data_IF_899732983313
#
_entry.id   IF_899732983313
#
_cell.length_a   1.000
_cell.length_b   1.000
_cell.length_c   1.000
_cell.angle_alpha   90.00
_cell.angle_beta   90.00
_cell.angle_gamma   90.00
#
_symmetry.space_group_name_H-M   'P 1'
#
loop_
_entity.id
_entity.type
_entity.pdbx_description
1 polymer ?
#
# COMPACT_ATOMS: atom_id res chain seq x y z
N UNK A 1 7.11 -5.78 0.73
CA UNK A 1 6.24 -4.96 1.11
C UNK A 1 5.33 -4.04 0.01
N UNK A 2 4.33 -3.62 0.17
CA UNK A 2 3.76 -2.45 -0.43
C UNK A 2 2.75 -1.85 0.44
N UNK A 3 2.46 -0.20 -0.30
CA UNK A 3 1.47 0.10 -0.07
C UNK A 3 -0.17 -0.70 -0.29
N UNK A 4 -1.68 0.11 0.21
CA UNK A 4 -2.34 -0.50 0.10
C UNK A 4 -3.04 -0.59 -1.48
N UNK A 5 -2.79 0.69 -2.05
CA UNK A 5 -2.72 1.25 -3.36
C UNK A 5 -2.22 0.17 -4.43
N UNK A 6 -0.80 0.12 -4.30
CA UNK A 6 0.61 -0.92 -4.72
C UNK A 6 -0.25 -1.97 -5.14
N UNK A 7 -1.03 -2.79 -3.41
CA UNK A 7 -1.08 -3.88 -3.89
C UNK A 7 -2.44 -4.63 -4.38
N UNK A 8 -3.16 -3.08 -3.96
CA UNK A 8 -4.87 -3.85 -4.47
C UNK A 8 -4.57 -4.13 -5.94
N UNK A 9 -3.95 -2.97 -6.75
CA UNK A 9 -4.12 -3.56 -8.50
C UNK A 9 -3.70 -4.98 -8.47
N UNK A 10 -2.61 -5.81 -7.54
CA UNK A 10 -2.15 -7.13 -7.93
C UNK A 10 -2.91 -7.83 -6.78
N UNK A 11 -4.16 -7.70 -6.18
CA UNK A 11 -4.35 -8.66 -5.21
C UNK A 11 -4.60 -9.88 -5.63
N UNK A 12 -5.46 -10.20 -6.74
CA UNK A 12 -6.09 -11.16 -7.20
C UNK A 12 -4.38 -12.07 -7.06
N UNK A 13 -3.20 -11.65 -7.47
CA UNK A 13 -2.33 -12.74 -7.16
C UNK A 13 -2.05 -13.52 -6.06
N UNK A 14 -2.68 -13.08 -4.84
CA UNK A 14 -3.05 -14.24 -3.41
C UNK A 14 -3.24 -15.43 -3.94
N UNK A 15 -4.14 -15.35 -4.54
CA UNK A 15 -4.87 -16.94 -4.99
C UNK A 15 -3.91 -17.85 -5.45
N UNK A 16 -2.73 -17.05 -6.21
CA UNK A 16 -1.38 -18.06 -6.64
C UNK A 16 -0.51 -18.33 -5.64
N UNK A 17 -0.13 -17.39 -5.05
CA UNK A 17 0.53 -17.70 -3.50
C UNK A 17 0.09 -18.61 -3.02
N UNK A 18 -1.41 -18.23 -2.04
CA UNK A 18 -2.32 -19.49 -1.57
C UNK A 18 -2.22 -21.04 -1.50
N UNK A 19 -1.96 -21.20 -3.35
CA UNK A 19 -2.13 -22.25 -3.93
C UNK A 19 -0.74 -23.42 -3.26
N UNK A 20 0.19 -22.88 -2.58
CA UNK A 20 1.49 -23.40 -1.83
C UNK A 20 2.91 -23.81 -2.62
N UNK A 21 2.59 -23.55 -3.82
CA UNK A 21 3.50 -23.90 -4.77
C UNK A 21 4.89 -23.11 -4.83
N UNK A 22 4.49 -22.38 -4.09
CA UNK A 22 5.81 -21.46 -3.86
C UNK A 22 6.64 -21.42 -2.41
N UNK A 23 7.71 -20.91 -2.05
CA UNK A 23 8.72 -20.90 -1.06
C UNK A 23 7.78 -19.68 -0.24
N UNK A 24 7.67 -20.36 0.93
CA UNK A 24 6.86 -19.16 2.04
C UNK A 24 7.35 -18.01 1.98
N UNK A 25 6.71 -17.32 2.20
CA UNK A 25 7.11 -15.50 2.17
C UNK A 25 6.36 -14.81 3.54
N UNK A 26 6.60 -13.66 3.91
CA UNK A 26 6.45 -12.57 5.14
C UNK A 26 6.12 -11.24 3.85
N UNK A 27 4.56 -11.24 3.64
CA UNK A 27 3.78 -9.85 2.98
C UNK A 27 3.50 -8.85 4.17
N UNK A 28 4.30 -7.99 3.80
CA UNK A 28 3.88 -6.61 4.46
C UNK A 28 3.08 -5.81 4.01
N UNK A 29 2.24 -4.92 4.42
CA UNK A 29 0.97 -4.21 3.29
C UNK A 29 0.64 -3.04 4.13
N UNK A 30 1.41 -2.11 4.05
CA UNK A 30 0.81 -0.74 4.93
C UNK A 30 -0.35 -0.21 4.43
N UNK A 31 -0.86 -0.15 5.38
CA UNK A 31 -2.39 0.39 4.62
C UNK A 31 -2.95 1.53 5.03
N UNK A 32 -2.99 2.54 4.50
CA UNK A 32 -2.98 4.21 5.01
C UNK A 32 -4.49 5.10 4.03
N UNK A 33 -5.60 3.36 3.64
CA UNK A 33 -6.94 3.79 2.68
C UNK A 33 -6.77 4.54 1.88
N UNK A 34 -5.50 5.19 0.93
CA UNK A 34 -5.40 6.25 0.12
C UNK A 34 -4.37 5.78 -1.01
N UNK A 35 -4.07 6.23 -2.12
CA UNK A 35 -3.41 6.51 -3.35
C UNK A 35 -2.30 7.65 -2.46
N UNK A 36 -1.55 7.61 -1.79
CA UNK A 36 -1.32 8.85 -1.19
C UNK A 36 0.04 9.32 -1.96
N UNK A 37 0.18 8.70 -2.68
CA UNK A 37 1.49 9.41 -3.98
C UNK A 37 0.67 10.65 -4.50
N UNK A 38 -0.19 10.24 -5.15
CA UNK A 38 -1.72 10.78 -5.79
C UNK A 38 -2.11 11.77 -5.31
N UNK A 39 -2.81 11.32 -3.91
CA UNK A 39 -2.94 12.69 -3.05
C UNK A 39 -1.79 13.79 -2.80
N UNK A 40 -1.00 13.41 -2.40
CA UNK A 40 0.07 14.58 -2.49
C UNK A 40 0.09 15.02 -3.28
N UNK A 41 0.57 14.47 -4.46
CA UNK A 41 0.50 15.27 -6.16
C UNK A 41 -0.48 16.15 -6.53
N UNK A 42 -1.69 15.75 -5.92
CA UNK A 42 -2.95 17.03 -6.23
C UNK A 42 -2.80 18.01 -5.29
N UNK A 43 -2.49 17.99 -3.79
CA UNK A 43 -2.49 19.30 -2.97
C UNK A 43 -0.91 19.64 -3.70
N UNK A 44 -0.22 19.40 -3.86
CA UNK A 44 0.66 20.22 -4.33
C UNK A 44 0.35 21.07 -5.97
N UNK A 45 -0.03 20.33 -6.72
CA UNK A 45 -0.48 21.05 -8.35
C UNK A 45 -2.11 21.21 -8.59
N UNK A 46 -3.03 20.56 -8.19
CA UNK A 46 -4.48 20.61 -8.17
C UNK A 46 -5.28 21.49 -7.22
N UNK A 47 -4.60 21.91 -6.03
CA UNK A 47 -5.37 22.74 -5.22
C UNK A 47 -6.23 21.98 -4.11
N UNK A 48 -5.41 20.87 -4.16
CA UNK A 48 -6.62 19.81 -3.03
C UNK A 48 -7.83 19.38 -3.67
N UNK A 49 -8.07 19.29 -5.06
CA UNK A 49 -8.93 18.64 -5.55
C UNK A 49 -9.14 17.36 -6.16
N UNK A 50 -8.91 16.34 -5.17
CA UNK A 50 -8.75 15.22 -4.98
C UNK A 50 -10.12 14.39 -5.44
N UNK A 51 -9.65 13.40 -6.69
CA UNK A 51 -10.59 12.45 -7.16
C UNK A 51 -10.19 10.75 -7.41
N UNK A 52 -10.98 10.15 -6.81
CA UNK A 52 -10.88 8.99 -6.37
C UNK A 52 -9.35 8.53 -6.12
N UNK A 53 -9.00 8.62 -5.20
CA UNK A 53 -7.85 8.83 -3.97
C UNK A 53 -8.10 8.21 -2.96
N UNK A 54 -9.21 7.96 -2.75
CA UNK A 54 -9.55 7.45 -1.07
C UNK A 54 -9.88 5.97 -1.08
N UNK A 55 -9.26 4.65 -0.68
CA UNK A 55 -10.05 3.34 -1.09
C UNK A 55 -10.73 2.96 0.25
N UNK A 56 -11.60 1.94 0.31
CA UNK A 56 -12.51 1.84 0.66
C UNK A 56 -11.75 0.95 1.51
N UNK A 57 -12.29 1.49 3.30
CA UNK A 57 -12.12 1.22 4.95
C UNK A 57 -12.94 -0.15 5.25
N UNK A 58 -14.07 -0.29 4.50
CA UNK A 58 -14.28 -1.53 5.28
C UNK A 58 -13.98 -3.34 4.41
N UNK A 59 -12.96 -3.15 3.91
CA UNK A 59 -11.74 -4.29 3.09
C UNK A 59 -11.28 -4.83 4.24
N UNK A 60 -10.81 -5.29 4.21
CA UNK A 60 -9.65 -5.82 5.17
C UNK A 60 -8.96 -7.12 4.52
N UNK A 61 -7.81 -6.55 4.18
CA UNK A 61 -6.92 -7.52 2.97
C UNK A 61 -6.11 -8.77 3.90
N UNK A 62 -5.96 -8.80 5.36
CA UNK A 62 -6.00 -9.78 6.25
C UNK A 62 -7.09 -10.86 6.14
N UNK A 63 -8.32 -10.67 5.76
CA UNK A 63 -9.12 -11.76 5.59
C UNK A 63 -9.19 -12.01 4.42
N UNK A 64 -8.63 -11.24 2.98
CA UNK A 64 -8.92 -11.92 2.10
C UNK A 64 -7.68 -12.66 2.09
N UNK A 65 -6.54 -12.57 2.23
CA UNK A 65 -5.68 -13.48 2.57
C UNK A 65 -5.93 -14.62 3.10
N UNK A 66 -6.80 -14.90 4.39
CA UNK A 66 -6.98 -16.00 5.10
C UNK A 66 -7.96 -16.67 4.03
N UNK A 67 -8.65 -16.26 3.35
CA UNK A 67 -9.66 -16.87 2.22
C UNK A 67 -8.87 -17.24 0.72
N UNK A 68 -7.50 -16.99 0.72
CA UNK A 68 -6.83 -17.32 -0.55
C UNK A 68 -6.08 -18.30 0.38
N UNK A 69 -5.69 -19.00 1.52
CA UNK A 69 -4.97 -19.90 2.06
C UNK A 69 -3.67 -19.22 3.14
N UNK A 70 -3.61 -18.17 2.95
CA UNK A 70 -2.75 -17.65 3.65
C UNK A 70 -2.81 -17.33 4.95
N UNK A 71 -1.79 -16.70 6.00
CA UNK A 71 -1.89 -16.71 7.41
C UNK A 71 -2.46 -15.13 7.36
N UNK A 72 -3.05 -14.65 7.25
CA UNK A 72 -3.48 -13.31 8.01
C UNK A 72 -3.75 -12.54 9.00
N UNK A 73 -2.83 -11.62 9.08
CA UNK A 73 -2.86 -10.68 10.24
C UNK A 73 -2.84 -9.19 9.98
N UNK A 74 -3.72 -8.78 11.12
CA UNK A 74 -4.21 -7.21 11.04
C UNK A 74 -3.30 -6.46 12.22
N UNK A 75 -2.96 -5.50 11.85
CA UNK A 75 -1.59 -4.68 13.37
C UNK A 75 -2.01 -3.43 13.28
N UNK A 76 -2.40 -2.92 14.34
CA UNK A 76 -2.68 -1.31 14.42
C UNK A 76 -1.64 -0.58 15.38
N UNK A 77 -0.41 -1.76 15.98
CA UNK A 77 0.63 -1.19 16.74
C UNK A 77 1.63 -1.22 16.85
N UNK A 78 2.62 -0.77 17.08
CA UNK A 78 4.04 -1.30 16.71
C UNK A 78 4.37 -2.77 17.89
N UNK A 79 3.75 -2.81 18.82
CA UNK A 79 3.77 -4.16 19.87
C UNK A 79 3.47 -5.34 19.13
N UNK A 80 2.18 -5.14 18.47
CA UNK A 80 1.75 -6.39 17.33
C UNK A 80 2.24 -6.17 16.39
N UNK A 81 2.77 -5.43 15.75
CA UNK A 81 3.54 -5.28 14.60
C UNK A 81 4.75 -6.53 14.93
N UNK A 82 5.16 -5.86 15.85
CA UNK A 82 6.46 -7.07 16.41
C UNK A 82 6.39 -8.29 16.89
N UNK A 83 5.17 -8.75 17.25
CA UNK A 83 4.86 -10.15 17.69
C UNK A 83 4.69 -10.69 16.36
N UNK A 84 3.66 -10.06 15.48
CA UNK A 84 3.53 -10.33 14.25
C UNK A 84 4.26 -10.93 12.95
N UNK A 85 5.42 -9.91 13.36
CA UNK A 85 6.68 -10.13 12.57
C UNK A 85 7.66 -11.43 13.19
N UNK A 86 7.62 -11.29 14.30
CA UNK A 86 8.38 -12.55 14.92
C UNK A 86 7.72 -13.93 14.40
N UNK A 87 6.31 -13.85 14.74
CA UNK A 87 6.15 -15.15 14.43
C UNK A 87 5.79 -15.73 13.18
N UNK A 88 5.57 -14.40 12.20
CA UNK A 88 5.60 -14.86 10.84
C UNK A 88 7.32 -15.40 9.90
N UNK A 89 8.73 -14.47 10.64
CA UNK A 89 9.62 -15.11 10.86
C UNK A 89 9.80 -16.83 11.13
N UNK A 90 9.12 -17.08 11.84
CA UNK A 90 9.17 -18.99 12.16
C UNK A 90 8.10 -19.54 11.58
N UNK A 91 6.95 -18.78 11.21
CA UNK A 91 6.47 -19.37 10.58
C UNK A 91 7.05 -20.03 8.93
N UNK A 92 7.66 -18.96 8.49
CA UNK A 92 7.96 -18.89 7.10
C UNK A 92 9.54 -19.92 7.06
N UNK A 93 10.16 -20.13 8.00
CA UNK A 93 11.43 -20.54 7.97
C UNK A 93 11.21 -22.11 8.82
N UNK A 94 9.99 -22.75 9.58
CA UNK A 94 10.21 -23.89 10.30
C UNK A 94 8.88 -24.28 9.80
N UNK A 95 7.89 -23.41 9.41
CA UNK A 95 6.48 -24.12 9.24
C UNK A 95 5.93 -24.13 7.77
N UNK A 96 6.48 -23.60 6.90
CA UNK A 96 6.49 -23.71 5.65
C UNK A 96 5.02 -22.73 5.26
N UNK A 97 4.96 -21.55 5.84
CA UNK A 97 3.75 -20.69 5.99
C UNK A 97 3.94 -19.64 5.45
N UNK A 98 3.17 -18.94 4.37
CA UNK A 98 3.46 -17.62 4.09
C UNK A 98 2.20 -16.93 4.90
N UNK A 99 2.55 -15.68 5.56
CA UNK A 99 2.48 -14.43 6.43
C UNK A 99 1.88 -13.44 5.81
N UNK A 100 0.55 -13.16 5.69
CA UNK A 100 0.15 -11.42 4.90
C UNK A 100 -0.25 -10.72 6.48
N UNK A 101 0.59 -9.93 6.82
CA UNK A 101 1.03 -8.77 7.62
C UNK A 101 0.07 -7.46 7.04
N UNK A 102 -1.22 -6.97 7.64
CA UNK A 102 -1.56 -5.99 7.30
C UNK A 102 -1.74 -4.73 8.24
N UNK A 103 -0.60 -4.07 8.29
CA UNK A 103 -0.19 -2.70 9.47
C UNK A 103 -1.32 -1.81 8.68
N UNK A 104 -2.10 -1.58 9.89
CA UNK A 104 -3.38 0.08 9.92
C UNK A 104 -2.80 1.00 10.34
N UNK A 105 -2.73 1.90 8.90
CA UNK A 105 -1.78 3.44 9.59
C UNK A 105 -3.02 4.44 9.48
N UNK A 106 -2.71 5.42 9.87
CA UNK A 106 -3.61 6.92 9.40
C UNK A 106 -3.44 7.46 8.22
N UNK A 107 -4.10 8.24 8.26
CA UNK A 107 -4.17 9.18 6.27
C UNK A 107 -3.01 9.84 6.27
N UNK A 108 -2.43 10.12 6.99
CA UNK A 108 -1.16 11.27 7.05
C UNK A 108 -0.43 11.13 5.96
N UNK A 109 -0.13 12.08 5.15
CA UNK A 109 0.70 11.94 4.00
C UNK A 109 2.36 12.68 4.42
N UNK A 110 2.98 11.83 4.75
CA UNK A 110 4.32 12.17 5.56
C UNK A 110 4.78 12.75 4.36
N UNK A 111 5.91 13.37 4.45
CA UNK A 111 7.16 13.98 3.71
C UNK A 111 7.25 13.05 2.43
N UNK A 112 7.16 14.05 1.66
CA UNK A 112 7.87 13.22 0.20
C UNK A 112 9.14 13.30 0.12
N UNK A 113 9.52 11.43 -0.17
CA UNK A 113 10.48 10.77 -0.65
C UNK A 113 11.63 11.68 -1.32
N UNK A 114 11.61 12.23 -2.19
CA UNK A 114 12.29 13.17 -2.65
C UNK A 114 11.78 14.75 -2.97
N UNK A 115 12.84 15.51 -3.10
CA UNK A 115 12.47 16.75 -3.12
C UNK A 115 12.09 17.18 -4.56
N UNK A 116 12.33 16.48 -5.19
CA UNK A 116 12.36 17.18 -6.71
C UNK A 116 10.83 16.78 -6.83
N UNK A 117 10.22 15.71 -6.64
CA UNK A 117 8.57 15.42 -6.44
C UNK A 117 7.99 16.73 -5.82
N UNK A 118 8.37 17.49 -5.69
CA UNK A 118 7.62 18.51 -5.10
C UNK A 118 7.59 19.52 -5.90
N UNK A 119 8.27 19.53 -7.18
CA UNK A 119 8.17 20.21 -8.26
C UNK A 119 7.44 20.27 -9.00
N UNK A 120 6.11 21.06 -9.61
CA UNK A 120 5.41 21.30 -10.75
C UNK A 120 6.43 20.74 -12.05
N UNK A 121 6.06 19.64 -13.08
CA UNK A 121 6.60 19.55 -14.34
C UNK A 121 6.40 21.04 -14.93
N UNK A 122 7.83 20.86 -15.99
CA UNK A 122 8.09 22.05 -16.44
C UNK A 122 6.94 22.29 -17.96
N UNK A 123 7.22 20.96 -18.39
CA UNK A 123 6.11 20.79 -19.72
C UNK A 123 5.60 19.32 -19.36
N UNK A 124 4.66 19.01 -20.04
CA UNK A 124 3.65 18.39 -20.70
C UNK A 124 3.76 17.90 -21.87
N UNK A 125 3.44 17.01 -22.93
CA UNK A 125 4.23 16.98 -24.12
C UNK A 125 2.36 17.81 -24.79
N UNK A 126 2.74 18.23 -25.40
CA UNK A 126 1.56 18.97 -26.12
C UNK A 126 0.55 20.07 -25.56
N UNK A 127 1.17 20.50 -24.05
CA UNK A 127 0.76 21.60 -23.19
C UNK A 127 2.19 22.03 -22.96
N UNK A 128 1.97 23.55 -23.39
CA UNK A 128 2.76 24.61 -22.73
C UNK A 128 2.81 25.23 -21.20
N UNK A 129 4.32 25.77 -20.54
CA UNK A 129 3.65 26.34 -19.51
C UNK A 129 2.99 27.29 -18.76
N UNK A 130 2.74 27.83 -19.77
CA UNK A 130 2.13 28.77 -19.19
C UNK A 130 0.20 28.87 -19.39
N UNK A 131 0.30 27.35 -20.11
CA UNK A 131 -1.68 26.78 -20.38
C UNK A 131 -1.40 25.67 -18.97
N UNK A 132 -0.54 25.44 -18.36
CA UNK A 132 -0.73 24.94 -17.21
C UNK A 132 -1.00 25.93 -15.97
N UNK A 133 -0.23 27.04 -16.26
CA UNK A 133 -0.46 28.37 -14.67
C UNK A 133 -1.53 28.78 -15.06
N UNK A 134 -2.75 28.72 -16.20
CA UNK A 134 -3.74 29.67 -15.86
C UNK A 134 -5.24 28.94 -16.06
N UNK A 135 -5.24 27.61 -15.17
CA UNK A 135 -6.08 27.01 -14.49
C UNK A 135 -5.82 26.86 -13.06
#
# INVERSE_FOLDING_TARGET
FAGDGAFGISMNEMVSVGRGDWPPMTMIIFRNYQWGAEKRNTTLWFDDNFVGTELDTNVSYAKIADACGLVGVQVSSMDELTDALNTAVKDQMENNKTTFIEVLLNKELGEPFRRDAMKKPVAVAGVSASDMAAE
#
